data_IF_877285860684
#
_entry.id   IF_877285860684
#
_cell.length_a   1.000
_cell.length_b   1.000
_cell.length_c   1.000
_cell.angle_alpha   90.00
_cell.angle_beta   90.00
_cell.angle_gamma   90.00
#
_symmetry.space_group_name_H-M   'P 1'
#
loop_
_entity.id
_entity.type
_entity.pdbx_description
1 polymer ?
#
# COMPACT_ATOMS: atom_id res chain seq x y z
N UNK A 1 -4.11 9.25 -7.69
CA UNK A 1 -5.42 9.87 -7.40
C UNK A 1 -5.36 10.34 -6.01
N UNK A 2 -5.45 11.62 -5.70
CA UNK A 2 -4.82 12.44 -4.43
C UNK A 2 -6.41 11.67 -3.56
N UNK A 3 -5.93 11.09 -2.35
CA UNK A 3 -6.94 10.49 -1.16
C UNK A 3 -7.62 12.05 -0.27
N UNK A 4 -8.32 11.72 -0.01
CA UNK A 4 -9.29 13.65 0.38
C UNK A 4 -9.33 12.92 1.86
N UNK A 5 -8.62 13.11 2.77
CA UNK A 5 -8.29 12.54 4.25
C UNK A 5 -9.42 13.73 4.96
N UNK A 6 -10.65 12.96 5.59
CA UNK A 6 -11.51 13.88 6.14
C UNK A 6 -11.36 13.88 8.12
N UNK A 7 -9.86 13.63 8.22
CA UNK A 7 -9.98 12.88 10.04
C UNK A 7 -9.17 14.47 10.16
N UNK A 8 -9.52 14.71 11.84
CA UNK A 8 -9.13 15.65 12.64
C UNK A 8 -7.55 15.89 12.25
N UNK A 9 -7.06 17.02 12.29
CA UNK A 9 -5.11 16.70 12.67
C UNK A 9 -4.50 16.02 13.51
N UNK A 10 -5.08 16.26 14.41
CA UNK A 10 -4.81 15.00 15.74
C UNK A 10 -4.94 13.86 15.21
N UNK A 11 -5.88 13.33 14.75
CA UNK A 11 -6.28 11.97 14.26
C UNK A 11 -4.85 11.82 12.72
N UNK A 12 -4.32 12.40 12.44
CA UNK A 12 -2.94 11.93 11.67
C UNK A 12 -1.81 11.98 12.22
N UNK A 13 -1.99 12.72 13.45
CA UNK A 13 -0.45 12.76 13.90
C UNK A 13 -0.53 10.88 14.79
N UNK A 14 -1.80 10.93 14.90
CA UNK A 14 -1.72 10.06 15.96
C UNK A 14 -1.69 8.43 15.78
N UNK A 15 -1.18 7.48 16.43
CA UNK A 15 -1.80 5.72 16.29
C UNK A 15 -1.25 5.46 14.87
N UNK A 16 -1.32 4.50 14.51
CA UNK A 16 -1.35 3.50 12.97
C UNK A 16 -2.35 3.73 12.30
N UNK A 17 -1.77 4.12 11.04
CA UNK A 17 -2.40 3.80 9.59
C UNK A 17 -2.14 2.82 8.94
N UNK A 18 -3.31 1.74 8.28
CA UNK A 18 -3.32 1.33 7.50
C UNK A 18 -3.76 1.55 5.90
N UNK A 19 -2.43 0.53 5.44
CA UNK A 19 -2.66 1.13 3.89
C UNK A 19 -2.88 -0.37 3.42
N UNK A 20 -3.77 -0.02 2.50
CA UNK A 20 -4.32 -1.30 1.24
C UNK A 20 -3.95 -0.31 0.09
N UNK A 21 -3.29 -1.43 -0.95
CA UNK A 21 -3.26 -1.25 -2.18
C UNK A 21 -4.35 -2.58 -2.87
N UNK A 22 -5.20 -1.96 -3.90
CA UNK A 22 -5.78 -3.21 -4.18
C UNK A 22 -5.18 -3.12 -5.43
N UNK A 23 -5.15 -4.26 -6.28
CA UNK A 23 -4.01 -4.37 -7.46
C UNK A 23 -5.85 -5.49 -8.34
N UNK A 24 -5.61 -5.31 -9.75
CA UNK A 24 -6.38 -6.06 -10.38
C UNK A 24 -5.29 -7.02 -11.28
N UNK A 25 -5.24 -7.62 -11.02
CA UNK A 25 -4.02 -8.67 -12.03
C UNK A 25 -4.44 -8.97 -13.44
N UNK A 26 -3.40 -9.02 -14.04
CA UNK A 26 -3.52 -9.62 -15.56
C UNK A 26 -3.37 -11.25 -15.23
N UNK A 27 -3.83 -12.38 -15.64
CA UNK A 27 -4.41 -13.66 -15.10
C UNK A 27 -3.01 -14.35 -15.43
N UNK A 28 -2.67 -13.86 -16.63
CA UNK A 28 -1.42 -14.43 -17.51
C UNK A 28 0.08 -13.83 -16.57
N UNK A 29 -0.15 -12.79 -15.86
CA UNK A 29 1.29 -11.95 -15.09
C UNK A 29 1.02 -12.39 -13.55
N UNK A 30 0.41 -13.12 -13.16
CA UNK A 30 0.15 -13.66 -11.67
C UNK A 30 1.58 -13.81 -11.16
N UNK A 31 1.77 -14.91 -11.59
CA UNK A 31 3.21 -15.54 -10.96
C UNK A 31 4.38 -14.17 -10.91
N UNK A 32 4.27 -13.50 -12.42
CA UNK A 32 5.27 -12.50 -12.18
C UNK A 32 4.84 -11.31 -11.26
N UNK A 33 3.29 -10.95 -11.23
CA UNK A 33 3.20 -9.91 -10.19
C UNK A 33 3.44 -10.89 -8.81
N UNK A 34 2.99 -11.73 -8.27
CA UNK A 34 3.80 -12.16 -6.92
C UNK A 34 5.08 -11.91 -6.72
N UNK A 35 6.03 -12.44 -7.46
CA UNK A 35 7.31 -12.60 -6.90
C UNK A 35 7.71 -11.11 -6.90
N UNK A 36 7.36 -10.13 -7.92
CA UNK A 36 7.24 -8.73 -7.81
C UNK A 36 7.25 -8.31 -6.56
N UNK A 37 5.77 -8.45 -5.92
CA UNK A 37 5.29 -7.55 -4.90
C UNK A 37 5.67 -8.27 -3.60
N UNK A 38 6.41 -9.06 -3.77
CA UNK A 38 6.98 -9.78 -2.35
C UNK A 38 8.29 -9.00 -2.34
N UNK A 39 8.80 -8.10 -3.57
CA UNK A 39 9.81 -7.44 -3.10
C UNK A 39 10.02 -6.10 -2.84
N UNK A 40 8.40 -5.64 -2.50
CA UNK A 40 8.07 -4.85 -1.79
C UNK A 40 7.72 -4.82 -0.52
N UNK A 41 8.13 -5.54 0.02
CA UNK A 41 8.11 -5.61 1.60
C UNK A 41 9.29 -5.17 2.01
N UNK A 42 10.39 -5.28 1.32
CA UNK A 42 11.89 -5.07 1.52
C UNK A 42 11.33 -3.04 1.55
N UNK A 43 10.85 -2.53 0.54
CA UNK A 43 10.56 -1.14 0.33
C UNK A 43 9.73 -0.41 1.39
N UNK A 44 8.82 -1.39 1.12
CA UNK A 44 7.79 -0.74 2.65
C UNK A 44 8.47 -0.87 3.87
N UNK A 45 9.16 -1.59 4.56
CA UNK A 45 9.58 -1.79 5.28
C UNK A 45 10.73 -0.72 6.07
N UNK A 46 11.15 -0.95 5.16
CA UNK A 46 12.55 0.48 4.54
C UNK A 46 11.78 1.96 4.93
N UNK A 47 10.63 2.07 4.22
CA UNK A 47 9.65 3.65 4.33
C UNK A 47 8.75 3.41 5.95
N UNK A 48 9.40 2.40 6.88
CA UNK A 48 8.34 2.93 8.06
C UNK A 48 7.60 1.63 8.22
N UNK A 49 7.52 0.92 7.62
CA UNK A 49 5.95 -0.23 7.54
C UNK A 49 6.15 -1.44 8.35
N UNK A 50 5.08 -1.58 9.55
CA UNK A 50 5.58 -2.15 10.98
C UNK A 50 5.46 -4.02 10.69
N UNK A 51 4.30 -3.87 9.61
CA UNK A 51 3.49 -5.46 9.44
C UNK A 51 3.31 -5.14 7.28
N UNK A 52 3.22 -6.29 7.48
CA UNK A 52 2.96 -6.17 5.65
C UNK A 52 2.48 -7.58 5.27
N UNK A 53 1.42 -7.75 4.38
CA UNK A 53 1.18 -8.65 3.69
C UNK A 53 0.54 -8.35 2.14
N UNK A 54 0.35 -9.22 1.63
CA UNK A 54 -0.37 -9.57 0.44
C UNK A 54 -1.59 -10.44 0.01
N UNK A 55 -2.66 -10.00 -0.24
CA UNK A 55 -4.05 -11.21 -0.01
C UNK A 55 -4.82 -11.45 -1.15
N UNK A 56 -5.31 -12.38 -1.74
CA UNK A 56 -6.10 -12.17 -2.54
C UNK A 56 -7.63 -12.21 -2.25
N UNK A 57 -8.42 -12.25 -2.56
CA UNK A 57 -9.59 -11.76 -2.36
C UNK A 57 -10.33 -13.10 -3.25
N UNK A 58 -11.26 -13.18 -1.83
CA UNK A 58 -11.70 -14.76 -2.13
C UNK A 58 -13.00 -14.68 -3.07
N UNK A 59 -13.75 -13.73 -3.35
CA UNK A 59 -14.70 -13.33 -4.12
C UNK A 59 -14.36 -12.73 -6.00
N UNK A 60 -13.15 -12.31 -5.47
CA UNK A 60 -13.12 -11.92 -6.95
C UNK A 60 -11.19 -12.30 -7.49
N UNK A 61 -11.02 -13.29 -7.55
CA UNK A 61 -10.07 -14.29 -8.17
C UNK A 61 -8.59 -13.78 -8.61
N UNK A 62 -8.86 -12.75 -9.39
CA UNK A 62 -7.73 -11.79 -9.87
C UNK A 62 -7.29 -10.33 -9.36
N UNK A 63 -8.30 -10.20 -7.91
CA UNK A 63 -7.97 -9.20 -6.74
C UNK A 63 -7.31 -9.42 -6.11
N UNK A 64 -5.87 -8.68 -5.23
CA UNK A 64 -4.92 -8.67 -4.77
C UNK A 64 -4.75 -7.75 -3.70
N UNK A 65 -4.91 -7.47 -2.63
CA UNK A 65 -4.43 -6.35 -1.98
C UNK A 65 -3.31 -6.31 -1.32
N UNK A 66 -2.59 -5.51 -1.11
CA UNK A 66 -0.99 -5.10 -0.06
C UNK A 66 -1.90 -4.34 1.00
N UNK A 67 -1.85 -4.99 2.25
CA UNK A 67 -1.48 -4.39 3.42
C UNK A 67 -0.43 -3.91 4.12
N UNK A 68 -0.28 -2.93 4.41
CA UNK A 68 0.97 -2.37 5.54
C UNK A 68 0.56 -1.49 6.43
N UNK A 69 1.09 -1.51 7.66
CA UNK A 69 0.98 -0.37 8.86
C UNK A 69 1.96 0.52 8.50
N UNK A 70 1.97 1.43 8.74
CA UNK A 70 2.83 2.55 8.95
C UNK A 70 2.45 3.28 10.80
N UNK A 71 3.27 4.18 11.37
CA UNK A 71 3.28 4.62 12.65
C UNK A 71 2.38 6.07 12.94
N UNK A 72 2.22 6.61 11.30
CA UNK A 72 1.38 7.63 11.73
C UNK A 72 1.13 8.07 10.39
N UNK A 73 0.40 8.81 9.68
CA UNK A 73 0.21 9.35 8.69
C UNK A 73 1.84 10.39 8.11
N UNK A 74 1.69 11.25 9.08
CA UNK A 74 2.77 12.40 8.93
C UNK A 74 4.07 11.46 8.22
N UNK A 75 4.31 10.44 9.24
CA UNK A 75 5.52 9.31 9.03
C UNK A 75 5.41 9.03 7.65
N UNK A 76 4.31 8.32 6.81
CA UNK A 76 3.82 7.81 5.99
C UNK A 76 4.18 8.81 5.15
N UNK A 77 3.35 10.21 5.06
CA UNK A 77 4.23 10.80 3.69
C UNK A 77 5.45 11.47 3.81
N UNK A 78 6.08 11.71 5.20
CA UNK A 78 7.82 12.07 4.76
C UNK A 78 8.22 10.45 4.16
N UNK A 79 7.86 9.75 3.94
CA UNK A 79 8.37 8.39 3.54
C UNK A 79 8.56 8.07 2.31
N UNK A 80 7.04 8.67 2.01
CA UNK A 80 6.83 8.88 0.11
C UNK A 80 7.86 9.64 -0.60
N UNK A 81 8.41 10.73 0.20
CA UNK A 81 9.20 11.88 -0.71
C UNK A 81 10.86 11.03 -0.90
N UNK A 82 11.08 9.37 -0.49
CA UNK A 82 12.27 8.72 -0.46
C UNK A 82 12.65 7.91 -1.36
N UNK A 83 11.44 7.79 -2.55
CA UNK A 83 11.76 7.08 -3.80
C UNK A 83 13.35 7.00 -4.33
N UNK A 84 13.16 5.94 -4.56
CA UNK A 84 14.80 5.95 -5.05
C UNK A 84 14.28 6.02 -6.77
N UNK A 85 15.35 5.96 -7.60
CA UNK A 85 15.35 5.47 -9.05
C UNK A 85 14.93 3.99 -9.22
N UNK A 86 15.56 2.53 -8.47
CA UNK A 86 15.01 1.51 -8.41
C UNK A 86 13.84 0.85 -7.80
N UNK A 87 13.24 1.92 -7.14
CA UNK A 87 11.93 2.26 -6.66
C UNK A 87 11.03 2.14 -7.61
N UNK A 88 11.06 3.47 -8.24
CA UNK A 88 10.61 3.99 -9.91
C UNK A 88 10.16 2.74 -10.76
N UNK A 89 11.56 1.78 -10.97
CA UNK A 89 11.99 0.54 -11.66
C UNK A 89 10.79 -0.25 -11.25
N UNK A 90 10.97 -0.58 -10.69
CA UNK A 90 10.12 -1.70 -9.80
C UNK A 90 8.54 -1.16 -10.22
N UNK A 91 8.00 -0.40 -9.70
CA UNK A 91 6.95 0.27 -9.99
C UNK A 91 6.57 0.22 -11.39
N UNK A 92 7.17 0.93 -12.31
CA UNK A 92 6.86 0.60 -13.81
C UNK A 92 6.94 -0.77 -14.18
N UNK A 93 7.56 -1.84 -13.49
CA UNK A 93 7.21 -3.35 -13.71
C UNK A 93 5.95 -3.70 -13.43
N UNK A 94 5.85 -3.37 -12.11
CA UNK A 94 4.29 -4.16 -11.53
C UNK A 94 3.03 -3.52 -12.02
N UNK A 95 2.97 -1.87 -12.38
CA UNK A 95 2.00 -1.42 -13.49
C UNK A 95 1.73 -2.40 -15.15
N UNK A 96 2.47 -3.16 -15.42
CA UNK A 96 2.78 -4.20 -16.60
C UNK A 96 2.03 -5.35 -16.09
N UNK A 97 1.79 -5.46 -14.99
CA UNK A 97 1.26 -6.90 -14.39
C UNK A 97 -0.47 -6.68 -14.30
N UNK A 98 -0.66 -5.19 -14.25
CA UNK A 98 -2.10 -5.08 -13.31
C UNK A 98 -2.76 -4.46 -14.73
N UNK A 99 -4.41 -4.58 -14.54
CA UNK A 99 -5.26 -3.93 -15.27
C UNK A 99 -5.87 -2.93 -14.85
N UNK A 100 -5.22 -1.66 -15.16
CA UNK A 100 -5.50 -0.65 -14.56
C UNK A 100 -4.53 0.02 -13.09
N UNK A 101 -4.98 1.14 -13.05
CA UNK A 101 -4.38 1.66 -11.71
C UNK A 101 -4.88 1.12 -10.84
N UNK A 102 -4.01 1.03 -9.79
CA UNK A 102 -3.92 0.50 -8.05
C UNK A 102 -5.08 1.66 -7.20
N UNK A 103 -5.67 0.71 -6.25
CA UNK A 103 -6.71 2.00 -5.82
C UNK A 103 -5.89 1.56 -3.94
N UNK A 104 -5.58 2.80 -3.86
CA UNK A 104 -5.14 3.03 -2.59
C UNK A 104 -6.27 3.72 -1.58
N UNK A 105 -6.57 3.30 -0.18
CA UNK A 105 -7.06 3.21 0.45
C UNK A 105 -5.78 3.60 1.90
N UNK A 106 -6.12 4.74 3.04
CA UNK A 106 -5.74 4.75 4.03
C UNK A 106 -6.46 4.73 4.97
N UNK A 107 -6.39 4.11 5.98
CA UNK A 107 -7.57 3.94 7.40
C UNK A 107 -6.85 4.61 8.72
N UNK A 108 -7.24 5.38 9.15
CA UNK A 108 -6.48 5.66 10.57
C UNK A 108 -7.30 5.00 11.50
N UNK A 109 -6.20 4.43 12.44
CA UNK A 109 -6.93 3.62 14.18
C UNK A 109 -8.51 4.73 14.68
N UNK A 110 -8.94 3.95 14.74
CA UNK A 110 -10.31 4.68 15.43
C UNK A 110 -10.67 4.55 16.30
N UNK A 111 -9.88 5.68 17.47
CA UNK A 111 -9.58 5.82 18.83
C UNK A 111 -11.30 5.31 19.96
N UNK A 112 -11.31 4.47 20.99
CA UNK A 112 -12.65 4.58 21.78
C UNK A 112 -12.70 5.81 22.12
N UNK A 113 -14.07 6.22 21.92
CA UNK A 113 -14.59 7.50 22.64
C UNK A 113 -15.03 6.94 24.25
N UNK A 114 -14.25 7.63 24.88
CA UNK A 114 -13.94 7.84 26.29
C UNK A 114 -15.23 8.34 26.57
#
# INVERSE_FOLDING_TARGET
MPVVIQADKSDLRQGPVMVTVEYQIIPERKADFLDLIHQYERIRRRDGASEWGIFYDTEAGDRYVEVFLVSSWAEHQRQHERQTQADHDLEQRLVSYIAGPPQVRHLIYAQAKE
#
